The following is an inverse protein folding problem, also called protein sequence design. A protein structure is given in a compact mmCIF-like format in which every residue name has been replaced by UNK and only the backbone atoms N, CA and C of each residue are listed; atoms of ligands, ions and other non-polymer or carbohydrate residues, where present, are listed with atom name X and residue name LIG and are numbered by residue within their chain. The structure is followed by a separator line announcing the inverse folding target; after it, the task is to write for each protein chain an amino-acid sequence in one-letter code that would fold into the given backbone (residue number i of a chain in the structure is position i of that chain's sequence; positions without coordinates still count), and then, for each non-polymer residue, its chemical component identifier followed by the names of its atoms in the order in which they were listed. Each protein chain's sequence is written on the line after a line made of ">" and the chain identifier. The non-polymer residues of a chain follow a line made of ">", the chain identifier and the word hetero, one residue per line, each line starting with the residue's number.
data_IF_356314685164
#
_entry.id   IF_356314685164
#
_cell.length_a   1.000
_cell.length_b   1.000
_cell.length_c   1.000
_cell.angle_alpha   90.00
_cell.angle_beta   90.00
_cell.angle_gamma   90.00
#
_symmetry.space_group_name_H-M   'P 1'
#
loop_
_entity.id
_entity.type
_entity.pdbx_description
1 polymer ?
#
# COMPACT_ATOMS: atom_id res chain seq x y z
N UNK A 1 -19.10 -15.69 -6.82
CA UNK A 1 -19.04 -14.13 -7.31
C UNK A 1 -19.70 -13.57 -6.81
N UNK A 2 -19.29 -12.12 -5.96
CA UNK A 2 -20.00 -11.13 -5.24
C UNK A 2 -18.94 -10.28 -5.16
N UNK A 3 -18.42 -9.20 -5.91
CA UNK A 3 -18.91 -8.17 -6.44
C UNK A 3 -19.22 -7.21 -5.38
N UNK A 4 -17.90 -6.41 -4.87
CA UNK A 4 -18.05 -5.38 -4.16
C UNK A 4 -18.00 -4.08 -5.33
N UNK A 5 -19.49 -3.82 -5.09
CA UNK A 5 -20.15 -2.73 -5.90
C UNK A 5 -19.08 -1.70 -5.24
N UNK A 6 -18.04 -0.93 -6.82
CA UNK A 6 -17.40 0.53 -6.70
C UNK A 6 -18.33 1.43 -6.88
N UNK A 7 -19.70 1.52 -5.89
CA UNK A 7 -20.59 1.63 -5.59
C UNK A 7 -20.51 3.41 -4.46
N UNK A 8 -20.24 4.46 -5.05
CA UNK A 8 -20.70 5.94 -4.30
C UNK A 8 -19.58 6.08 -3.27
N UNK A 9 -18.16 6.70 -3.62
CA UNK A 9 -17.74 7.49 -3.14
C UNK A 9 -17.15 8.98 -3.66
N UNK A 10 -19.02 9.11 -3.97
CA UNK A 10 -19.12 10.55 -5.06
C UNK A 10 -20.17 11.22 -3.90
N UNK A 11 -20.01 11.41 -2.62
CA UNK A 11 -20.62 12.46 -1.66
C UNK A 11 -19.90 13.87 -1.49
N UNK A 12 -20.34 14.70 -2.11
CA UNK A 12 -19.84 16.37 -2.38
C UNK A 12 -18.69 16.75 -1.81
N UNK A 13 -17.75 16.50 -2.16
CA UNK A 13 -16.10 17.76 -2.05
C UNK A 13 -16.86 18.73 -3.59
N UNK A 14 -17.56 19.02 -4.07
CA UNK A 14 -17.51 19.67 -5.09
C UNK A 14 -17.55 21.85 -4.99
N UNK A 15 -17.81 21.45 -3.66
CA UNK A 15 -17.99 23.02 -3.11
C UNK A 15 -16.72 23.53 -2.50
N UNK A 16 -15.31 22.32 -2.55
CA UNK A 16 -14.47 22.93 -2.00
C UNK A 16 -13.31 22.63 -2.74
N UNK A 17 -12.51 23.29 -3.53
CA UNK A 17 -11.73 23.71 -4.35
C UNK A 17 -10.24 22.57 -3.31
N UNK A 18 -10.36 21.34 -3.48
CA UNK A 18 -9.04 20.97 -2.94
C UNK A 18 -8.66 19.86 -3.99
N UNK A 19 -7.17 20.48 -4.28
CA UNK A 19 -6.83 19.35 -5.35
C UNK A 19 -6.12 18.52 -4.39
N UNK A 20 -7.05 17.20 -3.81
CA UNK A 20 -6.75 16.22 -3.26
C UNK A 20 -6.40 15.13 -4.01
N UNK A 21 -5.67 14.23 -3.90
CA UNK A 21 -5.16 12.94 -4.76
C UNK A 21 -5.44 11.67 -3.49
N UNK A 22 -6.60 11.18 -3.75
CA UNK A 22 -6.91 9.97 -2.62
C UNK A 22 -5.68 8.92 -2.67
N UNK A 23 -4.87 8.36 -1.91
CA UNK A 23 -3.75 7.15 -2.14
C UNK A 23 -3.91 5.84 -1.31
N UNK A 24 -3.50 4.87 -1.59
CA UNK A 24 -3.55 3.67 -0.58
C UNK A 24 -2.45 3.76 0.42
N UNK A 25 -2.82 2.95 1.17
CA UNK A 25 -3.98 2.30 1.84
C UNK A 25 -4.53 3.38 2.92
N UNK A 26 -5.93 3.39 2.21
CA UNK A 26 -7.09 3.92 2.57
C UNK A 26 -8.33 2.57 3.17
N UNK A 27 -8.87 2.68 4.17
CA UNK A 27 -10.29 2.36 4.73
C UNK A 27 -10.80 2.54 5.46
N UNK A 28 -12.20 2.09 5.52
CA UNK A 28 -13.27 2.35 6.69
C UNK A 28 -13.93 1.44 7.17
N UNK A 29 -14.20 1.65 8.20
CA UNK A 29 -15.25 0.32 9.20
C UNK A 29 -15.80 1.41 10.08
N UNK A 30 -17.27 0.10 10.55
CA UNK A 30 -17.85 1.40 11.49
C UNK A 30 -17.10 2.02 12.51
N UNK A 31 -16.23 1.37 12.88
CA UNK A 31 -15.18 2.03 14.31
C UNK A 31 -14.12 3.01 13.60
N UNK A 32 -13.81 2.63 13.02
CA UNK A 32 -12.41 3.03 12.02
C UNK A 32 -12.73 3.87 10.72
N UNK A 33 -11.88 4.87 10.47
CA UNK A 33 -11.29 5.38 9.38
C UNK A 33 -10.06 5.57 9.69
N UNK A 34 -9.46 5.24 8.34
CA UNK A 34 -8.04 5.65 7.40
C UNK A 34 -8.15 6.30 6.44
N UNK A 35 -7.92 7.62 6.56
CA UNK A 35 -7.79 7.86 5.25
C UNK A 35 -6.37 8.52 4.47
N UNK A 36 -6.05 7.95 3.66
CA UNK A 36 -4.55 8.53 3.40
C UNK A 36 -4.48 9.55 1.87
N UNK A 37 -4.04 10.38 1.77
CA UNK A 37 -4.27 11.60 0.60
C UNK A 37 -3.28 12.18 0.61
N UNK A 38 -3.13 13.35 -0.79
CA UNK A 38 -1.80 13.85 -1.05
C UNK A 38 -2.28 15.09 -1.63
N UNK A 39 -1.43 16.00 -1.45
CA UNK A 39 -2.28 17.34 -2.02
C UNK A 39 -1.53 18.62 -1.70
N UNK A 40 -1.87 19.79 -2.16
CA UNK A 40 -0.86 20.86 -2.08
C UNK A 40 -1.11 21.63 -0.41
N UNK A 41 -0.10 21.75 0.55
CA UNK A 41 -0.43 22.06 1.76
C UNK A 41 -1.78 23.25 2.30
N UNK A 42 -1.84 23.68 1.41
CA UNK A 42 -3.32 24.35 1.84
C UNK A 42 -4.35 23.99 1.92
N UNK A 43 -4.67 22.71 0.77
CA UNK A 43 -6.25 21.85 0.31
C UNK A 43 -5.57 20.58 1.77
N UNK A 44 -4.52 20.33 1.95
CA UNK A 44 -4.48 19.14 2.98
C UNK A 44 -5.33 19.90 4.49
N UNK A 45 -4.61 21.27 4.82
CA UNK A 45 -5.04 21.84 6.16
C UNK A 45 -6.58 22.04 5.83
N UNK A 46 -7.14 22.56 4.91
CA UNK A 46 -8.64 22.76 4.51
C UNK A 46 -9.22 21.62 4.85
N UNK A 47 -9.09 20.52 4.46
CA UNK A 47 -9.60 19.13 4.66
C UNK A 47 -9.60 18.19 6.00
N UNK A 48 -8.89 18.70 6.74
CA UNK A 48 -8.74 18.56 8.17
C UNK A 48 -9.50 19.56 9.18
N UNK A 49 -9.73 20.68 8.94
CA UNK A 49 -10.46 21.92 9.63
C UNK A 49 -12.07 21.85 8.76
N UNK A 50 -11.81 21.07 7.79
CA UNK A 50 -13.73 20.54 7.32
C UNK A 50 -13.78 19.32 8.06
N UNK A 51 -12.70 18.34 8.35
CA UNK A 51 -13.55 17.27 9.27
C UNK A 51 -13.70 17.31 10.84
N UNK A 52 -12.67 18.17 11.26
CA UNK A 52 -13.29 18.76 12.76
C UNK A 52 -14.43 19.50 12.71
N UNK A 53 -15.38 19.84 11.33
CA UNK A 53 -16.02 20.11 11.71
C UNK A 53 -17.68 19.47 11.04
N UNK A 54 -17.42 18.47 11.36
CA UNK A 54 -17.95 17.03 10.73
C UNK A 54 -17.98 15.85 12.28
N UNK A 55 -19.47 15.49 11.73
CA UNK A 55 -19.51 14.54 13.35
C UNK A 55 -19.48 13.14 12.98
N UNK A 56 -18.04 12.89 12.20
CA UNK A 56 -17.61 11.75 11.51
C UNK A 56 -16.83 11.03 12.70
N UNK A 57 -16.28 11.73 13.54
CA UNK A 57 -15.41 11.16 14.58
C UNK A 57 -13.93 11.78 15.03
N UNK A 58 -13.54 11.34 16.17
CA UNK A 58 -12.13 11.92 16.44
C UNK A 58 -11.08 11.65 15.53
N UNK A 59 -9.75 12.42 15.52
CA UNK A 59 -9.10 12.41 14.73
C UNK A 59 -7.72 12.09 15.62
N UNK A 60 -7.82 10.62 15.96
CA UNK A 60 -6.41 9.87 17.16
C UNK A 60 -5.41 10.08 16.62
N UNK A 61 -4.41 9.91 15.24
CA UNK A 61 -3.63 10.24 14.76
C UNK A 61 -3.44 10.99 13.43
N UNK A 62 -3.09 11.52 13.53
CA UNK A 62 -2.41 12.64 11.92
C UNK A 62 -0.84 12.63 11.92
N UNK A 63 -0.61 12.02 10.64
CA UNK A 63 0.76 12.28 10.29
C UNK A 63 1.37 12.93 8.83
N UNK A 64 2.11 13.99 8.61
CA UNK A 64 2.01 14.36 7.06
C UNK A 64 3.85 14.39 6.80
N UNK A 65 3.94 14.15 5.92
CA UNK A 65 4.60 13.80 4.63
C UNK A 65 4.90 14.85 3.96
N UNK A 66 6.20 15.08 3.86
CA UNK A 66 6.35 16.62 2.10
C UNK A 66 6.67 14.97 1.48
N UNK A 67 5.62 14.88 0.42
CA UNK A 67 5.69 14.47 -1.00
C UNK A 67 6.82 14.30 -1.45
N UNK A 68 7.70 13.64 -1.29
CA UNK A 68 8.98 13.77 -2.30
C UNK A 68 8.38 12.75 -3.75
N UNK A 69 7.71 13.27 -4.79
CA UNK A 69 7.16 12.76 -5.69
C UNK A 69 8.39 12.02 -6.45
N UNK A 70 8.69 10.94 -5.94
CA UNK A 70 9.27 9.88 -6.03
C UNK A 70 8.21 8.93 -6.71
N UNK A 71 8.08 8.60 -8.29
CA UNK A 71 7.30 7.49 -8.56
C UNK A 71 7.50 6.30 -6.99
N UNK A 72 6.77 6.25 -6.29
CA UNK A 72 6.83 5.39 -4.82
C UNK A 72 6.58 4.24 -5.73
N UNK A 73 7.92 3.49 -6.93
CA UNK A 73 7.42 2.21 -6.76
C UNK A 73 7.76 1.39 -5.91
N UNK A 74 6.74 0.68 -5.60
CA UNK A 74 6.88 -0.25 -4.21
C UNK A 74 8.08 -1.44 -4.20
N UNK A 75 8.30 -1.29 -5.67
CA UNK A 75 9.67 -2.19 -5.43
C UNK A 75 11.32 -1.38 -5.70
N UNK A 76 10.44 0.20 -5.35
CA UNK A 76 12.10 0.85 -5.00
C UNK A 76 12.68 0.44 -3.92
N UNK A 77 11.78 -0.54 -2.84
CA UNK A 77 12.79 -0.52 -1.64
C UNK A 77 13.58 -1.89 -1.37
N UNK A 78 13.14 -2.61 -2.89
CA UNK A 78 13.91 -4.03 -3.09
C UNK A 78 15.23 -3.72 -3.48
N UNK A 79 16.10 -4.90 -3.43
CA UNK A 79 17.32 -4.83 -3.61
C UNK A 79 17.03 -5.18 -5.08
N UNK A 80 17.77 -4.86 -6.37
CA UNK A 80 17.88 -5.55 -7.94
C UNK A 80 17.88 -6.66 -7.85
N UNK A 81 18.27 -7.73 -6.63
CA UNK A 81 18.10 -9.15 -6.88
C UNK A 81 16.65 -9.47 -6.34
N UNK A 82 16.04 -9.14 -5.31
CA UNK A 82 15.01 -8.66 -4.23
C UNK A 82 13.50 -9.29 -5.19
N UNK A 83 13.63 -7.79 -6.37
CA UNK A 83 12.98 -7.35 -7.39
C UNK A 83 12.65 -8.30 -8.38
N UNK A 84 13.85 -9.01 -9.17
CA UNK A 84 14.30 -9.72 -10.00
C UNK A 84 13.49 -10.97 -9.52
N UNK A 85 13.59 -11.35 -8.11
CA UNK A 85 12.44 -12.75 -7.98
C UNK A 85 11.74 -12.58 -7.74
N UNK A 86 11.05 -11.45 -7.00
CA UNK A 86 9.54 -11.25 -6.99
C UNK A 86 9.24 -11.09 -8.11
N UNK A 87 9.41 -10.58 -9.08
CA UNK A 87 8.74 -10.58 -10.45
C UNK A 87 9.04 -11.61 -11.07
N UNK A 88 9.67 -12.13 -11.25
CA UNK A 88 9.85 -13.57 -11.50
C UNK A 88 8.68 -14.58 -10.98
N UNK A 89 8.38 -14.83 -9.59
CA UNK A 89 7.35 -15.08 -8.81
C UNK A 89 5.89 -14.84 -9.58
N UNK A 90 5.76 -13.46 -9.27
CA UNK A 90 4.82 -13.23 -9.68
C UNK A 90 4.46 -13.64 -11.37
N UNK A 91 5.07 -13.46 -12.55
CA UNK A 91 5.03 -13.76 -13.42
C UNK A 91 4.85 -15.21 -13.92
N UNK A 92 5.24 -15.90 -12.96
CA UNK A 92 5.35 -17.68 -13.55
C UNK A 92 4.37 -18.03 -12.54
N UNK A 93 3.54 -17.07 -11.49
CA UNK A 93 2.58 -17.51 -11.19
C UNK A 93 2.72 -18.67 -9.71
N UNK A 94 3.73 -18.12 -9.04
CA UNK A 94 4.45 -18.65 -7.55
C UNK A 94 3.26 -18.73 -6.83
N UNK A 95 2.76 -17.46 -6.76
CA UNK A 95 1.44 -17.14 -5.55
C UNK A 95 0.25 -17.46 -5.96
N UNK A 96 -0.33 -18.11 -7.56
CA UNK A 96 -1.22 -18.76 -7.54
C UNK A 96 -1.49 -19.53 -6.79
N UNK A 97 -3.51 -19.90 -7.15
CA UNK A 97 -3.87 -20.92 -6.64
C UNK A 97 -4.70 -21.29 -7.68
N UNK A 98 -4.38 -22.78 -8.48
CA UNK A 98 -3.28 -23.80 -7.44
C UNK A 98 -1.96 -22.80 -8.16
N UNK A 99 -1.43 -23.32 -8.07
CA UNK A 99 0.61 -22.69 -8.18
C UNK A 99 0.94 -23.36 -9.63
N UNK A 100 1.12 -22.43 -10.80
CA UNK A 100 1.70 -22.47 -11.80
C UNK A 100 3.16 -22.74 -11.77
N UNK A 101 3.68 -22.47 -11.06
CA UNK A 101 5.25 -22.31 -10.75
C UNK A 101 5.33 -22.97 -9.30
N UNK A 102 6.39 -23.87 -9.29
CA UNK A 102 6.87 -24.29 -8.18
C UNK A 102 8.59 -23.94 -7.42
N UNK A 103 8.56 -23.77 -6.44
CA UNK A 103 9.95 -23.26 -5.81
C UNK A 103 11.56 -23.50 -6.70
N UNK A 104 11.13 -24.93 -6.67
CA UNK A 104 12.52 -25.53 -7.30
C UNK A 104 12.75 -25.16 -8.61
N UNK A 105 11.62 -24.76 -9.29
CA UNK A 105 11.92 -24.26 -11.19
C UNK A 105 11.73 -23.23 -11.11
N UNK A 106 11.36 -22.87 -10.11
CA UNK A 106 11.39 -20.95 -10.44
C UNK A 106 12.49 -20.62 -9.91
N UNK A 107 13.49 -21.39 -8.39
CA UNK A 107 14.93 -21.21 -8.23
C UNK A 107 16.07 -21.14 -9.94
N UNK A 108 15.71 -22.06 -10.48
CA UNK A 108 16.06 -22.71 -12.07
C UNK A 108 16.13 -21.48 -12.83
N UNK A 109 14.83 -20.81 -12.68
CA UNK A 109 14.31 -19.78 -13.49
C UNK A 109 15.50 -18.58 -13.41
N UNK A 110 15.44 -18.41 -12.44
CA UNK A 110 16.39 -16.98 -11.70
C UNK A 110 17.92 -17.11 -11.53
N UNK A 111 18.13 -18.94 -11.63
CA UNK A 111 19.80 -18.56 -11.62
C UNK A 111 19.79 -18.87 -10.12
N UNK A 112 19.56 -19.32 -9.49
CA UNK A 112 19.60 -19.23 -7.73
C UNK A 112 19.59 -20.96 -7.27
N UNK A 113 19.97 -21.34 -5.64
CA UNK A 113 19.95 -22.12 -5.47
C UNK A 113 18.39 -22.07 -4.30
N UNK A 114 17.70 -23.29 -4.91
CA UNK A 114 16.32 -23.01 -3.61
C UNK A 114 16.28 -22.27 -2.61
N UNK A 115 17.48 -22.42 -1.43
CA UNK A 115 17.33 -22.29 0.17
C UNK A 115 17.54 -20.09 -0.59
N UNK A 116 18.33 -19.77 -1.45
CA UNK A 116 19.17 -18.38 -1.83
C UNK A 116 17.89 -17.74 -2.15
N UNK A 117 16.90 -18.80 -3.44
CA UNK A 117 16.22 -17.44 -4.16
C UNK A 117 14.44 -17.52 -2.62
N UNK A 118 14.54 -18.09 -2.09
CA UNK A 118 13.34 -18.22 -1.16
C UNK A 118 13.80 -17.23 0.14
N UNK A 119 15.28 -17.18 0.26
CA UNK A 119 15.62 -15.95 1.32
C UNK A 119 15.34 -14.73 0.77
N UNK A 120 15.70 -14.57 -0.73
CA UNK A 120 14.95 -12.94 -1.17
C UNK A 120 13.96 -13.44 -1.31
N UNK A 121 12.67 -13.53 -1.41
CA UNK A 121 11.59 -13.90 -1.35
C UNK A 121 10.98 -13.25 -0.20
N UNK A 122 11.13 -14.00 1.03
CA UNK A 122 11.29 -13.81 2.27
C UNK A 122 11.45 -12.03 2.59
N UNK A 123 12.92 -11.82 2.15
CA UNK A 123 13.27 -10.26 2.27
C UNK A 123 12.17 -9.41 1.78
N UNK A 124 11.91 -10.02 0.36
CA UNK A 124 11.38 -8.84 -0.47
C UNK A 124 9.92 -8.86 0.15
N UNK A 125 9.21 -10.13 0.31
CA UNK A 125 7.97 -10.38 1.14
C UNK A 125 7.69 -8.96 2.22
N UNK A 126 8.77 -9.22 3.22
CA UNK A 126 8.89 -8.23 4.62
C UNK A 126 9.04 -6.84 3.92
N UNK A 127 9.43 -6.30 3.66
CA UNK A 127 9.48 -5.19 2.78
C UNK A 127 8.57 -4.49 2.38
N UNK A 128 7.79 -5.17 1.70
CA UNK A 128 6.66 -4.52 0.66
C UNK A 128 5.87 -4.87 1.53
N UNK A 129 5.33 -5.94 2.51
CA UNK A 129 4.48 -5.72 3.83
C UNK A 129 4.45 -4.36 4.75
N UNK A 130 5.88 -4.35 4.96
CA UNK A 130 6.66 -3.09 5.96
C UNK A 130 5.80 -2.06 5.22
N UNK A 131 6.29 -1.80 3.69
CA UNK A 131 5.62 -0.34 3.08
C UNK A 131 4.13 -0.55 3.21
N UNK A 132 3.68 -1.13 3.31
CA UNK A 132 1.84 -1.35 3.40
C UNK A 132 1.28 -1.22 4.53
N UNK A 133 2.13 -2.35 5.41
CA UNK A 133 1.75 -1.86 7.11
C UNK A 133 2.27 -0.52 8.02
N UNK A 134 3.14 0.12 7.32
CA UNK A 134 3.19 1.72 7.94
C UNK A 134 2.02 2.63 7.64
N UNK A 135 1.30 2.30 7.09
CA UNK A 135 0.28 3.18 6.55
C UNK A 135 -1.32 2.90 7.57
N UNK A 136 -0.79 1.55 8.49
CA UNK A 136 -1.86 1.24 9.29
C UNK A 136 -1.25 1.28 10.69
N UNK A 137 -2.36 2.13 11.14
CA UNK A 137 -1.98 3.00 12.36
C UNK A 137 -2.15 1.68 13.69
N UNK A 138 -2.23 0.37 13.81
CA UNK A 138 -2.56 -0.48 14.87
C UNK A 138 -1.06 -1.56 14.64
N UNK A 139 -0.27 -1.23 14.19
CA UNK A 139 1.19 -1.50 13.84
C UNK A 139 1.91 -1.01 14.13
N UNK A 140 2.81 -1.34 15.42
CA UNK A 140 4.06 -0.64 15.91
C UNK A 140 5.00 -1.13 14.75
N UNK A 141 5.91 -0.56 14.44
CA UNK A 141 7.00 -0.86 13.52
C UNK A 141 8.15 -1.73 14.35
N UNK A 142 7.77 -2.93 13.48
CA UNK A 142 8.53 -4.12 14.48
C UNK A 142 10.41 -3.52 14.47
N UNK A 143 10.82 -3.58 15.34
CA UNK A 143 12.32 -2.72 15.86
C UNK A 143 13.17 -3.93 15.65
#
# INVERSE_FOLDING_TARGET
>A
MRGHEEGEVKQNYSELDLDIIYTTPSFQSEDRMVLSFMGEQRSLLSFVEMFKGTDVGEITNMTFKRAAYQRKDLLSVLTDRQREVMVAAYRFGYYDLPKRIGSKRLSERVGLSKPTMLEHLRKAERRLIGEVMAGYPDIEPFQ
#
